data_IF_708090751807
#
_entry.id   IF_708090751807
#
_cell.length_a   1.000
_cell.length_b   1.000
_cell.length_c   1.000
_cell.angle_alpha   90.00
_cell.angle_beta   90.00
_cell.angle_gamma   90.00
#
_symmetry.space_group_name_H-M   'P 1'
#
loop_
_entity.id
_entity.type
_entity.pdbx_description
1 polymer ?
#
# COMPACT_ATOMS: atom_id res chain seq x y z
N UNK A 1 2.21 -1.69 -2.56
CA UNK A 1 1.57 -2.02 -1.63
C UNK A 1 0.84 -0.48 -1.32
N UNK A 2 -0.25 0.19 -1.80
CA UNK A 2 -0.93 1.28 -1.48
C UNK A 2 -1.26 1.56 -0.12
N UNK A 3 -1.22 0.60 0.58
CA UNK A 3 -1.45 1.03 1.84
C UNK A 3 -0.41 1.41 2.84
N UNK A 4 1.02 1.84 2.56
CA UNK A 4 1.61 2.40 3.44
C UNK A 4 1.97 3.92 2.78
N UNK A 5 1.10 4.63 2.19
CA UNK A 5 0.77 6.02 1.61
C UNK A 5 -0.54 6.47 2.87
N UNK A 6 0.36 7.23 4.15
CA UNK A 6 -0.14 7.59 4.94
C UNK A 6 -1.16 8.87 4.68
N UNK A 7 -0.79 9.72 3.56
CA UNK A 7 -1.34 10.89 2.77
C UNK A 7 -2.28 11.06 1.75
N UNK A 8 -2.64 9.56 0.99
CA UNK A 8 -3.44 9.39 0.05
C UNK A 8 -2.94 10.00 -1.59
N UNK A 9 -3.90 9.31 -2.14
CA UNK A 9 -3.33 9.69 -3.88
C UNK A 9 -4.37 10.00 -4.75
N UNK A 10 -4.01 10.44 -5.66
CA UNK A 10 -4.91 10.67 -6.94
C UNK A 10 -4.21 10.61 -8.10
N UNK A 11 -4.54 9.44 -9.07
CA UNK A 11 -4.34 8.99 -10.16
C UNK A 11 -5.93 9.51 -10.89
N UNK A 12 -5.25 10.08 -12.04
CA UNK A 12 -6.52 10.16 -13.19
C UNK A 12 -5.75 9.84 -14.65
N UNK A 13 -6.82 8.70 -14.45
CA UNK A 13 -6.12 7.73 -15.84
C UNK A 13 -6.23 8.69 -17.15
N UNK A 14 -6.96 10.06 -16.98
CA UNK A 14 -7.27 11.05 -17.99
C UNK A 14 -6.03 11.75 -18.71
N UNK A 15 -5.24 11.68 -17.34
CA UNK A 15 -4.35 13.58 -17.35
C UNK A 15 -3.16 12.62 -18.36
N UNK A 16 -2.37 13.41 -18.33
CA UNK A 16 -1.49 13.37 -19.81
C UNK A 16 -0.25 12.54 -18.80
N UNK A 17 -0.06 13.15 -17.70
CA UNK A 17 1.00 12.29 -16.93
C UNK A 17 0.48 11.62 -16.05
N UNK A 18 -0.94 10.72 -16.22
CA UNK A 18 -1.03 9.29 -15.60
C UNK A 18 0.14 8.38 -15.30
N UNK A 19 0.78 7.81 -16.50
CA UNK A 19 2.15 6.96 -16.16
C UNK A 19 3.09 7.66 -15.68
N UNK A 20 3.89 8.88 -15.66
CA UNK A 20 5.03 9.26 -14.77
C UNK A 20 3.98 9.21 -13.27
N UNK A 21 2.78 9.58 -12.96
CA UNK A 21 2.02 9.62 -11.45
C UNK A 21 1.94 8.16 -10.67
N UNK A 22 1.66 7.35 -11.68
CA UNK A 22 1.38 6.32 -11.85
C UNK A 22 3.09 5.29 -11.61
N UNK A 23 4.45 5.54 -11.81
CA UNK A 23 5.70 4.87 -11.73
C UNK A 23 6.06 5.99 -10.46
N UNK A 24 5.92 7.39 -10.34
CA UNK A 24 6.30 8.23 -8.76
C UNK A 24 5.32 7.29 -7.52
N UNK A 25 4.05 7.33 -7.68
CA UNK A 25 3.21 6.42 -6.53
C UNK A 25 3.92 5.22 -6.13
N UNK A 26 4.49 3.99 -7.25
CA UNK A 26 4.88 3.32 -6.89
C UNK A 26 6.40 3.03 -5.98
N UNK A 27 7.49 4.19 -7.03
CA UNK A 27 8.29 4.36 -5.58
C UNK A 27 7.97 5.07 -4.72
N UNK A 28 7.53 5.94 -4.55
CA UNK A 28 7.10 6.63 -3.17
C UNK A 28 6.11 5.05 -1.91
N UNK A 29 5.63 4.57 -2.63
CA UNK A 29 5.32 3.22 -2.06
C UNK A 29 6.24 2.44 -1.47
N UNK A 30 7.06 1.99 -2.55
CA UNK A 30 8.15 0.97 -1.91
C UNK A 30 9.42 1.75 -0.97
N UNK A 31 9.38 3.12 -1.01
CA UNK A 31 10.00 3.96 -0.05
C UNK A 31 9.33 3.61 1.03
N UNK A 32 8.13 3.81 1.45
CA UNK A 32 7.27 3.39 2.86
C UNK A 32 7.15 2.10 3.04
N UNK A 33 7.36 1.15 2.18
CA UNK A 33 7.20 0.07 2.73
C UNK A 33 8.79 -0.65 3.34
N UNK A 34 9.49 0.14 2.88
CA UNK A 34 10.89 0.06 3.32
C UNK A 34 11.08 0.74 4.99
N UNK A 35 10.51 1.51 4.87
CA UNK A 35 10.79 2.88 6.29
C UNK A 35 9.88 1.96 6.83
N UNK A 36 8.98 1.63 6.74
CA UNK A 36 8.26 0.65 7.62
C UNK A 36 9.00 -0.43 8.39
N UNK A 37 9.59 -1.49 7.45
CA UNK A 37 10.61 -2.51 7.70
C UNK A 37 11.70 -2.30 8.51
N UNK A 38 12.28 -0.72 8.06
CA UNK A 38 13.56 -0.24 8.94
C UNK A 38 13.33 0.35 10.51
N UNK A 39 12.33 0.85 10.35
CA UNK A 39 11.56 1.44 11.72
C UNK A 39 11.78 0.39 12.87
N UNK A 40 11.47 -1.13 12.32
CA UNK A 40 10.92 -2.14 12.91
C UNK A 40 12.55 -3.08 13.13
N UNK A 41 13.49 -3.11 12.30
CA UNK A 41 14.95 -3.11 12.58
C UNK A 41 14.75 -4.39 11.49
N UNK A 42 13.69 -4.37 10.46
CA UNK A 42 13.98 -5.38 9.51
C UNK A 42 14.64 -4.87 8.43
N UNK A 43 15.83 -5.31 7.94
CA UNK A 43 16.61 -4.44 6.82
C UNK A 43 16.17 -5.19 5.55
N UNK A 44 15.36 -6.42 5.30
CA UNK A 44 15.24 -7.29 4.40
C UNK A 44 14.97 -6.69 3.32
N UNK A 45 15.83 -6.29 1.96
CA UNK A 45 15.30 -5.57 0.39
C UNK A 45 14.54 -6.59 -0.13
N UNK A 46 14.98 -8.08 -0.45
CA UNK A 46 13.96 -8.82 -1.57
C UNK A 46 12.38 -9.02 -1.40
N UNK A 47 12.05 -9.35 -2.01
CA UNK A 47 10.57 -8.93 -1.85
C UNK A 47 10.41 -10.35 -1.43
N UNK A 48 10.45 -11.18 -2.00
CA UNK A 48 9.99 -12.29 -1.32
C UNK A 48 10.26 -12.45 0.46
N UNK A 49 11.36 -11.51 0.97
CA UNK A 49 11.39 -11.32 2.34
C UNK A 49 10.45 -10.68 2.91
N UNK A 50 10.47 -9.27 2.09
CA UNK A 50 9.42 -8.30 2.58
C UNK A 50 8.22 -8.63 3.03
N UNK A 51 7.78 -9.24 1.69
CA UNK A 51 6.77 -10.21 1.63
C UNK A 51 6.26 -11.16 3.13
N UNK A 52 7.44 -11.76 3.06
CA UNK A 52 7.01 -12.18 4.72
C UNK A 52 6.99 -12.24 5.56
N UNK A 53 8.07 -10.87 6.17
CA UNK A 53 8.02 -9.88 7.13
C UNK A 53 6.32 -9.24 7.50
N UNK A 54 6.30 -8.61 6.14
CA UNK A 54 4.43 -8.07 5.49
C UNK A 54 3.59 -9.01 6.35
N UNK A 55 3.96 -9.85 5.94
CA UNK A 55 2.59 -10.87 6.56
C UNK A 55 2.59 -11.76 7.97
N UNK A 56 3.96 -12.08 8.36
CA UNK A 56 3.92 -11.88 10.05
C UNK A 56 3.53 -10.70 10.63
N UNK A 57 3.53 -9.48 10.14
CA UNK A 57 3.46 -7.81 10.81
C UNK A 57 1.46 -8.27 10.72
N UNK A 58 1.24 -8.47 9.49
CA UNK A 58 -0.15 -8.71 9.36
C UNK A 58 -1.02 -9.73 10.64
N UNK A 59 0.01 -10.86 10.67
CA UNK A 59 -0.87 -11.76 11.62
C UNK A 59 -0.58 -10.98 13.18
N UNK A 60 0.44 -10.76 13.46
CA UNK A 60 0.41 -9.72 14.65
C UNK A 60 -0.29 -8.47 14.90
N UNK A 61 -1.20 -8.43 14.31
CA UNK A 61 -1.98 -7.07 13.89
C UNK A 61 -1.39 -5.17 13.67
N UNK A 62 0.04 -5.62 13.44
CA UNK A 62 0.62 -4.40 13.23
C UNK A 62 0.33 -3.91 11.80
N UNK A 63 -0.15 -4.13 11.39
CA UNK A 63 -0.83 -3.20 10.04
C UNK A 63 -2.53 -3.30 10.31
N UNK A 64 -2.67 -3.90 11.02
CA UNK A 64 -4.57 -3.71 10.95
C UNK A 64 -4.32 -1.96 11.10
N UNK A 65 -4.04 -0.86 12.31
CA UNK A 65 -3.78 0.26 12.33
C UNK A 65 -3.85 0.83 10.69
N UNK A 66 -2.71 0.83 9.96
CA UNK A 66 -2.53 1.28 8.79
C UNK A 66 -3.66 1.01 7.39
N UNK A 67 -4.28 -0.21 7.81
CA UNK A 67 -5.52 -0.78 6.89
C UNK A 67 -6.66 -0.19 7.66
N UNK A 68 -6.81 0.15 8.78
CA UNK A 68 -8.18 1.19 8.97
C UNK A 68 -8.01 2.35 8.53
N UNK A 69 -6.73 3.08 9.08
CA UNK A 69 -6.29 4.15 8.18
C UNK A 69 -6.04 4.51 6.36
N UNK A 70 -6.04 3.59 5.91
CA UNK A 70 -6.27 3.69 4.61
C UNK A 70 -7.88 3.18 4.08
N UNK A 71 -8.60 2.81 4.97
CA UNK A 71 -9.87 2.40 4.77
C UNK A 71 -10.58 4.04 5.04
N UNK A 72 -10.04 4.33 5.76
CA UNK A 72 -10.89 6.02 6.02
C UNK A 72 -10.43 7.06 4.96
N UNK A 73 -9.27 6.64 4.42
CA UNK A 73 -8.90 7.71 3.03
C UNK A 73 -9.63 7.47 2.05
N UNK A 74 -9.73 6.30 1.86
CA UNK A 74 -10.93 5.72 0.96
C UNK A 74 -12.31 6.22 1.19
N UNK A 75 -12.61 5.99 2.19
CA UNK A 75 -13.82 7.00 2.42
C UNK A 75 -14.27 8.66 2.12
N UNK A 76 -13.12 9.22 2.66
CA UNK A 76 -13.08 10.73 2.34
C UNK A 76 -12.59 10.93 0.96
N UNK A 77 -12.40 10.30 0.05
CA UNK A 77 -12.11 10.47 -0.89
C UNK A 77 -10.84 10.92 -1.55
N UNK A 78 -10.16 11.17 -0.44
CA UNK A 78 -8.51 11.46 -0.62
C UNK A 78 -7.94 10.64 -1.19
N UNK A 79 -8.47 9.58 -1.43
CA UNK A 79 -7.63 8.42 -3.08
C UNK A 79 -8.51 8.11 -4.03
N UNK A 80 -8.25 8.82 -4.89
CA UNK A 80 -8.88 8.59 -6.40
C UNK A 80 -7.50 7.33 -7.06
N UNK A 81 -8.62 6.42 -7.12
CA UNK A 81 -7.64 5.32 -7.52
C UNK A 81 -8.45 5.04 -8.99
N UNK A 82 -8.25 5.22 -10.46
CA UNK A 82 -8.93 4.56 -11.83
C UNK A 82 -8.53 3.05 -12.07
N UNK A 83 -7.73 2.17 -10.69
CA UNK A 83 -8.64 0.88 -10.74
C UNK A 83 -9.72 0.58 -10.55
N UNK A 84 -10.78 -0.55 -10.76
CA UNK A 84 -11.57 -0.64 -10.40
C UNK A 84 -11.71 -1.59 -9.21
N UNK A 85 -13.30 -0.75 -8.16
CA UNK A 85 -13.11 -0.91 -7.66
C UNK A 85 -12.87 -2.51 -6.85
N UNK A 86 -13.13 -3.47 -7.53
CA UNK A 86 -12.34 -4.93 -7.18
C UNK A 86 -11.33 -4.86 -6.79
N UNK A 87 -10.12 -3.95 -7.29
CA UNK A 87 -8.43 -4.07 -6.99
C UNK A 87 -8.22 -3.07 -5.88
N UNK A 88 -9.00 -2.18 -5.04
CA UNK A 88 -9.00 -1.47 -3.99
C UNK A 88 -9.95 -2.19 -2.89
N UNK A 89 -10.30 -2.82 -3.18
CA UNK A 89 -11.04 -4.17 -1.78
C UNK A 89 -9.89 -4.36 -1.11
N UNK A 90 -10.03 -3.89 0.24
CA UNK A 90 -9.05 -4.76 1.58
C UNK A 90 -9.23 -5.87 1.08
N UNK A 91 -10.09 -6.56 0.98
CA UNK A 91 -10.06 -8.24 0.93
C UNK A 91 -9.00 -8.92 -0.29
N UNK A 92 -8.23 -7.56 -1.39
CA UNK A 92 -7.15 -8.50 -2.26
C UNK A 92 -5.71 -8.20 -1.35
N UNK A 93 -5.64 -6.92 -0.93
CA UNK A 93 -4.78 -6.69 0.34
C UNK A 93 -4.75 -7.79 1.34
N UNK A 94 -5.42 -8.27 1.97
CA UNK A 94 -5.19 -9.60 2.61
C UNK A 94 -5.31 -11.17 2.29
N UNK A 95 -6.05 -11.34 0.92
CA UNK A 95 -5.52 -12.66 0.18
C UNK A 95 -4.32 -12.49 0.41
N UNK A 96 -3.46 -11.33 -0.48
CA UNK A 96 -1.95 -11.91 -0.54
C UNK A 96 -1.17 -12.07 0.71
N UNK A 97 -1.98 -11.64 1.73
CA UNK A 97 -1.46 -11.93 3.13
C UNK A 97 -2.10 -13.03 3.69
N UNK A 98 -3.12 -13.76 2.82
CA UNK A 98 -3.54 -15.09 3.93
C UNK A 98 -3.24 -16.40 2.61
N UNK A 99 -2.38 -16.30 1.32
CA UNK A 99 -1.97 -17.02 0.85
C UNK A 99 -0.82 -17.88 1.05
#
# INVERSE_FOLDING_TARGET
MKLFLDGGFVLDTSAPDYRDRDLDLGKRTEEAVLSFLSERKITSRGAGNVLKHLRSLHRSGILNAKIERYQRLIQTAVIKDPTPAYTQDVSEVTKLFNQ
#
